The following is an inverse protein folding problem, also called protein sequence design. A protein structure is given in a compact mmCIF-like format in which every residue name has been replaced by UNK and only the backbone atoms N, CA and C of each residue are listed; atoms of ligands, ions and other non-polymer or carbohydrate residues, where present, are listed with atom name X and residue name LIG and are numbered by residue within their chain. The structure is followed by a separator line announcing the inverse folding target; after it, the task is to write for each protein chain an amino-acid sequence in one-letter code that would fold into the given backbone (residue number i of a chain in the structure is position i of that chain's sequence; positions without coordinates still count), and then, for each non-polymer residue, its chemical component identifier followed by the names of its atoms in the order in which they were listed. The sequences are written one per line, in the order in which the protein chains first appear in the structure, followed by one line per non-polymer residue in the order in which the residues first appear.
data_IF_284675167091
#
_entry.id   IF_284675167091
#
_cell.length_a   1.000
_cell.length_b   1.000
_cell.length_c   1.000
_cell.angle_alpha   90.00
_cell.angle_beta   90.00
_cell.angle_gamma   90.00
#
_symmetry.space_group_name_H-M   'P 1'
#
loop_
_entity.id
_entity.type
_entity.pdbx_description
1 polymer ?
#
# COMPACT_ATOMS: atom_id res chain seq x y z
N UNK A 1 -15.79 -3.15 6.54
CA UNK A 1 -14.57 -2.47 6.65
C UNK A 1 -14.21 -1.80 5.04
N UNK A 2 -13.86 -0.98 4.87
CA UNK A 2 -13.03 0.21 3.61
C UNK A 2 -11.88 0.52 4.06
N UNK A 3 -11.11 0.61 3.33
CA UNK A 3 -10.97 -0.30 1.80
C UNK A 3 -10.39 -1.56 2.34
N UNK A 4 -11.02 -2.89 1.68
CA UNK A 4 -11.24 -3.87 1.44
C UNK A 4 -9.91 -4.33 0.27
N UNK A 5 -8.62 -5.03 0.46
CA UNK A 5 -7.83 -5.23 -0.43
C UNK A 5 -8.07 -6.47 -0.35
N UNK A 6 -7.98 -7.23 -1.41
CA UNK A 6 -8.17 -9.00 -1.25
C UNK A 6 -7.40 -9.56 -2.81
N UNK A 7 -7.25 -10.84 -2.48
CA UNK A 7 -6.47 -11.57 -3.31
C UNK A 7 -7.15 -12.28 -4.21
N UNK A 8 -7.75 -12.08 -5.75
CA UNK A 8 -8.45 -13.32 -5.91
C UNK A 8 -8.18 -14.84 -6.00
N UNK A 9 -9.27 -15.83 -5.48
CA UNK A 9 -8.61 -17.34 -5.13
C UNK A 9 -7.99 -18.63 -6.20
N UNK A 10 -8.94 -17.55 -6.96
CA UNK A 10 -8.12 -18.66 -8.59
C UNK A 10 -7.43 -17.93 -9.79
N UNK A 11 -7.01 -16.83 -9.08
CA UNK A 11 -6.40 -15.84 -10.36
C UNK A 11 -5.27 -14.94 -9.35
N UNK A 12 -4.94 -14.47 -10.56
CA UNK A 12 -3.48 -13.82 -9.59
C UNK A 12 -3.72 -11.98 -9.76
N UNK A 13 -4.91 -11.80 -9.35
CA UNK A 13 -5.47 -10.69 -9.09
C UNK A 13 -5.70 -10.28 -8.27
N UNK A 14 -4.88 -8.65 -7.52
CA UNK A 14 -5.69 -7.55 -6.67
C UNK A 14 -7.10 -7.27 -6.97
N UNK A 15 -7.88 -7.33 -5.96
CA UNK A 15 -9.15 -6.44 -6.01
C UNK A 15 -9.13 -5.40 -4.59
N UNK A 16 -9.70 -4.23 -5.04
CA UNK A 16 -9.84 -3.21 -4.39
C UNK A 16 -11.25 -2.82 -3.90
N UNK A 17 -11.90 -3.05 -3.13
CA UNK A 17 -13.11 -2.58 -2.93
C UNK A 17 -13.15 -1.09 -1.80
N UNK A 18 -14.09 0.08 -2.60
CA UNK A 18 -13.78 1.06 -1.78
C UNK A 18 -14.96 1.64 -1.49
N UNK A 19 -15.87 1.69 -0.24
CA UNK A 19 -17.17 2.16 0.04
C UNK A 19 -17.02 3.74 -1.07
N UNK A 20 -18.12 3.83 -1.06
CA UNK A 20 -18.44 5.70 -1.83
C UNK A 20 -19.47 6.06 -0.92
N UNK A 21 -19.88 7.27 -0.97
CA UNK A 21 -21.03 8.04 -0.28
C UNK A 21 -22.00 8.03 -1.29
N UNK A 22 -22.82 7.79 -1.50
CA UNK A 22 -24.33 7.82 -1.97
C UNK A 22 -24.93 9.35 -2.51
N UNK A 23 -25.13 9.24 -3.63
CA UNK A 23 -25.73 10.49 -4.51
C UNK A 23 -27.44 10.46 -3.55
N UNK A 24 -27.48 12.14 -3.54
CA UNK A 24 -28.55 12.63 -2.87
C UNK A 24 -29.59 12.09 -3.39
N UNK A 25 -29.47 11.79 -5.01
CA UNK A 25 -30.83 11.28 -5.70
C UNK A 25 -31.52 9.71 -5.45
N UNK A 26 -30.35 8.89 -4.73
CA UNK A 26 -30.26 7.79 -4.30
C UNK A 26 -31.01 7.80 -2.89
N UNK A 27 -30.62 8.97 -1.97
CA UNK A 27 -31.24 8.90 -0.56
C UNK A 27 -32.73 8.51 -0.14
N UNK A 28 -33.60 9.32 -1.50
CA UNK A 28 -34.83 9.25 -1.64
C UNK A 28 -35.31 7.56 -1.84
N UNK A 29 -34.76 6.76 -1.97
CA UNK A 29 -35.26 5.17 -2.34
C UNK A 29 -35.27 4.56 -1.68
N UNK A 30 -35.53 4.61 -0.29
CA UNK A 30 -36.02 4.60 1.41
C UNK A 30 -34.88 3.05 1.92
N UNK A 31 -33.50 3.86 1.39
CA UNK A 31 -32.19 3.09 2.50
C UNK A 31 -32.14 3.00 3.20
N UNK A 32 -32.11 1.27 3.97
CA UNK A 32 -31.31 1.99 5.38
C UNK A 32 -30.31 3.06 5.98
N UNK A 33 -31.04 3.75 7.00
CA UNK A 33 -29.82 4.65 7.39
C UNK A 33 -28.39 4.07 7.34
N UNK A 34 -27.53 5.33 8.08
CA UNK A 34 -25.94 5.21 7.34
C UNK A 34 -25.62 3.87 8.48
N UNK A 35 -26.34 3.26 8.95
CA UNK A 35 -25.67 1.74 9.60
C UNK A 35 -25.31 0.56 9.15
N UNK A 36 -25.37 0.64 7.99
CA UNK A 36 -24.93 -0.56 7.04
C UNK A 36 -23.95 0.07 5.78
N UNK A 37 -22.73 0.44 6.15
CA UNK A 37 -22.29 0.53 4.95
C UNK A 37 -21.73 0.00 3.91
N UNK A 38 -22.07 -1.54 4.37
CA UNK A 38 -22.26 -2.37 3.24
C UNK A 38 -23.03 -2.91 1.97
N UNK A 39 -24.04 -1.58 2.35
CA UNK A 39 -25.41 -1.86 0.92
C UNK A 39 -25.08 -0.50 0.08
N UNK A 40 -24.14 0.51 0.45
CA UNK A 40 -23.47 1.23 -0.54
C UNK A 40 -22.57 1.27 -2.02
N UNK A 41 -23.45 1.75 -2.31
CA UNK A 41 -22.35 1.58 -3.89
C UNK A 41 -20.52 1.60 -3.70
N UNK A 42 -20.46 -0.02 -3.76
CA UNK A 42 -19.06 -0.10 -3.83
C UNK A 42 -18.43 -0.02 -5.04
N UNK A 43 -17.34 0.92 -5.09
CA UNK A 43 -16.24 0.65 -6.35
C UNK A 43 -15.15 -0.19 -5.96
N UNK A 44 -15.29 -0.98 -7.30
CA UNK A 44 -13.84 -2.01 -7.75
C UNK A 44 -13.23 -1.44 -8.23
N UNK A 45 -12.03 -2.01 -7.86
CA UNK A 45 -10.79 -1.69 -8.58
C UNK A 45 -9.90 -2.93 -8.41
N UNK A 46 -9.83 -3.81 -9.84
CA UNK A 46 -9.31 -4.75 -10.17
C UNK A 46 -7.85 -4.46 -10.95
N UNK A 47 -6.45 -4.70 -9.90
CA UNK A 47 -5.29 -5.20 -10.65
C UNK A 47 -4.87 -7.06 -11.12
N UNK A 48 -4.64 -6.79 -12.37
CA UNK A 48 -4.66 -8.74 -12.66
C UNK A 48 -3.54 -8.52 -13.02
N UNK A 49 -2.73 -9.87 -12.34
CA UNK A 49 -1.49 -10.57 -12.84
C UNK A 49 -0.47 -9.96 -12.17
N UNK A 50 -0.72 -9.71 -10.51
CA UNK A 50 -0.13 -9.34 -9.64
C UNK A 50 1.02 -10.77 -10.05
N UNK A 51 2.36 -10.18 -9.23
CA UNK A 51 3.62 -10.46 -8.73
C UNK A 51 2.92 -12.09 -7.89
N UNK A 52 3.69 -13.48 -8.12
CA UNK A 52 3.79 -14.08 -7.51
C UNK A 52 5.41 -14.67 -6.65
N UNK A 53 5.27 -15.20 -5.33
CA UNK A 53 6.18 -16.25 -5.27
C UNK A 53 7.57 -15.19 -5.44
N UNK A 54 6.83 -13.95 -4.55
CA UNK A 54 8.19 -12.96 -4.37
C UNK A 54 7.83 -11.91 -3.71
N UNK A 55 8.11 -11.20 -2.42
CA UNK A 55 7.77 -9.87 -1.93
C UNK A 55 7.33 -9.20 -3.36
N UNK A 56 5.97 -8.27 -2.92
CA UNK A 56 5.33 -7.58 -3.65
C UNK A 56 4.96 -6.21 -2.69
N UNK A 57 5.52 -5.09 -3.34
CA UNK A 57 4.83 -3.90 -2.66
C UNK A 57 3.88 -3.24 -3.15
N UNK A 58 2.72 -3.61 -2.16
CA UNK A 58 1.46 -2.76 -2.86
C UNK A 58 1.45 -1.78 -2.10
N UNK A 59 0.85 -0.32 -2.59
CA UNK A 59 0.25 0.66 -2.21
C UNK A 59 -0.69 1.15 -2.89
N UNK A 60 -2.07 1.54 -2.06
CA UNK A 60 -3.22 2.17 -2.30
C UNK A 60 -3.22 3.78 -2.03
N UNK A 61 -3.11 4.40 -2.85
CA UNK A 61 -4.04 5.58 -2.80
C UNK A 61 -4.78 6.25 -2.82
N UNK A 62 -5.63 6.97 -2.16
CA UNK A 62 -6.85 7.87 -2.40
C UNK A 62 -6.72 9.04 -1.79
N UNK A 63 -7.49 9.71 -3.08
CA UNK A 63 -7.33 11.28 -3.34
C UNK A 63 -9.12 11.46 -3.88
N UNK A 64 -9.54 12.27 -2.79
CA UNK A 64 -11.26 12.19 -3.51
C UNK A 64 -11.71 11.18 -4.09
N UNK A 65 -11.84 11.06 -5.52
CA UNK A 65 -12.32 10.04 -6.33
C UNK A 65 -11.23 8.93 -6.74
N UNK A 66 -10.09 9.27 -6.98
CA UNK A 66 -9.16 8.54 -7.38
C UNK A 66 -8.38 7.46 -6.38
N UNK A 67 -8.69 6.43 -7.03
CA UNK A 67 -7.62 5.25 -6.26
C UNK A 67 -6.56 4.94 -7.15
N UNK A 68 -5.25 5.28 -6.84
CA UNK A 68 -4.07 4.84 -7.20
C UNK A 68 -3.45 3.57 -6.66
N UNK A 69 -3.55 2.60 -7.61
CA UNK A 69 -2.70 1.82 -7.00
C UNK A 69 -1.23 1.18 -7.73
N UNK A 70 -0.20 1.31 -7.05
CA UNK A 70 1.09 0.88 -7.37
C UNK A 70 1.48 -0.28 -6.81
N UNK A 71 1.96 -1.36 -7.65
CA UNK A 71 3.41 -2.24 -7.48
C UNK A 71 4.82 -2.01 -7.94
N UNK A 72 5.15 -2.54 -6.71
CA UNK A 72 6.49 -1.98 -6.65
C UNK A 72 6.93 -0.40 -6.65
N UNK A 73 6.18 -0.11 -6.25
CA UNK A 73 6.50 1.56 -6.32
C UNK A 73 6.13 2.20 -7.61
N UNK A 74 5.36 1.59 -8.67
CA UNK A 74 4.93 2.48 -10.37
C UNK A 74 3.76 2.29 -9.87
N UNK A 75 3.35 3.06 -10.59
CA UNK A 75 1.57 3.47 -10.59
C UNK A 75 1.54 2.25 -11.77
N UNK A 76 0.51 1.58 -11.35
CA UNK A 76 -0.62 0.56 -12.22
C UNK A 76 -1.63 0.46 -12.80
N UNK A 77 -2.46 0.92 -12.04
CA UNK A 77 -3.81 1.68 -12.44
C UNK A 77 -4.05 2.79 -11.73
N UNK A 78 -4.90 3.32 -12.07
CA UNK A 78 -6.00 4.56 -11.45
C UNK A 78 -7.52 4.18 -11.41
N UNK A 79 -7.79 4.47 -10.43
CA UNK A 79 -9.83 4.00 -10.72
C UNK A 79 -10.45 5.13 -10.21
N UNK A 80 -11.04 5.75 -11.08
CA UNK A 80 -12.09 6.95 -10.80
C UNK A 80 -13.42 6.17 -10.13
N UNK A 81 -13.23 6.79 -8.70
CA UNK A 81 -14.34 5.59 -8.23
C UNK A 81 -15.95 6.78 -8.35
N UNK A 82 -17.39 6.49 -8.37
CA UNK A 82 -18.49 7.02 -8.74
C UNK A 82 -18.58 7.90 -7.66
N UNK A 83 -18.12 8.40 -6.90
CA UNK A 83 -18.46 9.14 -5.39
C UNK A 83 -17.13 9.12 -4.75
N UNK A 84 -17.03 10.53 -3.69
CA UNK A 84 -16.02 10.19 -3.22
C UNK A 84 -15.76 9.17 -2.05
N UNK A 85 -14.94 8.80 -1.48
CA UNK A 85 -14.72 7.32 -0.72
C UNK A 85 -15.13 7.47 0.41
N UNK A 86 -16.02 6.78 1.48
CA UNK A 86 -16.32 7.04 2.40
C UNK A 86 -15.53 6.18 3.61
N UNK A 87 -14.66 6.60 4.60
CA UNK A 87 -14.22 6.03 5.53
C UNK A 87 -14.43 6.40 6.72
N UNK A 88 -14.69 5.15 7.62
CA UNK A 88 -15.31 5.26 8.81
C UNK A 88 -13.56 5.54 9.60
N UNK A 89 -13.91 6.64 10.84
CA UNK A 89 -12.49 7.01 11.13
C UNK A 89 -12.68 5.80 12.87
N UNK A 90 -13.73 4.93 12.92
CA UNK A 90 -13.67 4.59 14.60
C UNK A 90 -13.83 3.09 14.07
N UNK A 91 -13.62 2.58 12.93
CA UNK A 91 -13.50 1.39 12.28
C UNK A 91 -12.14 0.72 12.26
N UNK A 92 -11.36 -0.35 13.08
CA UNK A 92 -10.88 -1.29 13.53
C UNK A 92 -9.60 -1.58 12.19
N UNK A 93 -8.47 -1.91 11.81
CA UNK A 93 -7.56 -2.27 10.55
C UNK A 93 -7.54 -3.49 10.77
N UNK A 94 -8.30 -4.93 10.14
CA UNK A 94 -8.15 -5.87 10.22
C UNK A 94 -6.94 -6.28 8.93
N UNK A 95 -5.60 -7.13 9.71
CA UNK A 95 -4.63 -7.74 8.65
C UNK A 95 -5.02 -9.20 8.76
N UNK A 96 -5.17 -9.66 7.56
CA UNK A 96 -5.63 -11.54 6.90
C UNK A 96 -7.03 -11.66 7.80
N UNK A 97 -7.80 -11.38 7.91
CA UNK A 97 -8.98 -11.77 8.56
C UNK A 97 -9.77 -13.26 7.87
N UNK A 98 -10.02 -14.10 8.18
CA UNK A 98 -10.72 -15.40 7.61
C UNK A 98 -9.56 -16.21 7.49
N UNK A 99 -8.47 -16.39 8.49
CA UNK A 99 -7.54 -17.28 7.77
C UNK A 99 -6.38 -16.65 6.22
N UNK A 100 -6.62 -15.52 6.17
CA UNK A 100 -5.92 -14.70 5.09
C UNK A 100 -5.47 -15.41 3.89
N UNK A 101 -4.19 -15.17 3.28
CA UNK A 101 -3.55 -15.71 2.03
C UNK A 101 -2.51 -16.80 2.38
N UNK A 102 -2.16 -17.62 1.41
CA UNK A 102 -0.61 -18.45 2.08
C UNK A 102 0.38 -17.29 1.45
N UNK A 103 0.45 -16.58 2.30
CA UNK A 103 1.92 -16.11 2.48
C UNK A 103 2.37 -15.55 3.80
N UNK A 104 3.65 -14.12 3.31
CA UNK A 104 3.51 -13.96 4.58
C UNK A 104 3.48 -12.14 3.97
N UNK A 105 3.04 -11.52 5.34
CA UNK A 105 2.83 -9.42 5.42
C UNK A 105 3.91 -9.15 5.83
N UNK A 106 4.36 -7.63 5.83
CA UNK A 106 5.39 -7.12 5.88
C UNK A 106 4.88 -5.58 6.03
N UNK A 107 5.62 -4.65 7.27
CA UNK A 107 5.58 -3.21 6.56
C UNK A 107 3.97 -2.96 6.37
N UNK A 108 3.15 -3.08 7.19
CA UNK A 108 2.16 -2.73 6.90
C UNK A 108 1.90 -1.33 7.70
N UNK A 109 1.55 -0.12 6.76
CA UNK A 109 1.79 1.34 7.35
C UNK A 109 0.29 2.05 6.59
N UNK A 110 -0.13 3.05 7.12
CA UNK A 110 -1.23 4.03 7.07
C UNK A 110 -0.81 5.35 6.94
N UNK A 111 -1.20 6.25 6.22
CA UNK A 111 -0.51 7.14 5.66
C UNK A 111 -1.93 8.38 5.61
N UNK A 112 -2.15 9.18 6.73
CA UNK A 112 -3.48 10.19 6.70
C UNK A 112 -3.88 10.82 5.50
N UNK A 113 -2.84 10.84 4.21
CA UNK A 113 -2.91 12.09 3.45
C UNK A 113 -2.59 10.92 1.47
N UNK A 114 -2.96 11.12 0.64
CA UNK A 114 -2.38 10.76 -0.43
C UNK A 114 -0.91 10.87 -0.60
N UNK A 115 -0.63 9.83 -1.12
CA UNK A 115 1.19 9.75 -1.07
C UNK A 115 1.32 10.32 -2.98
N UNK A 116 1.98 10.54 -2.86
CA UNK A 116 2.97 11.10 -4.35
C UNK A 116 3.86 9.19 -4.92
N UNK A 117 3.57 9.66 -6.18
CA UNK A 117 4.55 8.53 -7.20
C UNK A 117 6.45 8.49 -6.61
N UNK A 118 6.79 9.64 -6.16
CA UNK A 118 7.94 9.58 -5.94
C UNK A 118 8.06 8.87 -4.09
N UNK A 119 6.68 9.05 -3.47
CA UNK A 119 7.02 8.54 -1.95
C UNK A 119 6.94 7.05 -2.22
N UNK A 120 5.65 6.48 -3.13
CA UNK A 120 5.64 5.41 -3.36
C UNK A 120 6.75 4.83 -3.51
N UNK A 121 7.82 5.01 -4.56
CA UNK A 121 9.14 4.52 -4.95
C UNK A 121 9.70 4.71 -3.69
N UNK A 122 9.84 5.51 -3.02
CA UNK A 122 10.67 5.56 -1.88
C UNK A 122 10.01 4.35 -0.73
N UNK A 123 9.21 4.41 -0.49
CA UNK A 123 8.79 2.81 -0.10
C UNK A 123 9.16 1.85 -0.29
N UNK A 124 9.13 1.88 -1.41
CA UNK A 124 9.17 0.32 -2.52
C UNK A 124 10.81 0.25 -1.98
N UNK A 125 11.60 1.14 -2.47
CA UNK A 125 13.00 0.95 -2.42
C UNK A 125 13.45 0.73 -0.66
N UNK A 126 13.11 0.93 0.27
CA UNK A 126 13.41 0.53 1.44
C UNK A 126 12.89 -0.83 1.87
N UNK A 127 12.28 -1.68 0.84
CA UNK A 127 12.45 -2.96 0.98
C UNK A 127 10.70 -3.12 1.82
N UNK A 128 10.90 -4.33 2.19
CA UNK A 128 9.89 -5.29 2.74
C UNK A 128 10.48 -5.29 4.39
N UNK A 129 11.31 -4.83 4.83
CA UNK A 129 12.08 -5.00 6.74
C UNK A 129 11.79 -3.12 6.81
N UNK A 130 11.14 -2.64 6.07
CA UNK A 130 11.10 -1.18 6.22
C UNK A 130 12.92 -0.65 6.44
N UNK A 131 13.93 -1.25 6.30
CA UNK A 131 15.02 -0.53 6.75
C UNK A 131 15.68 0.05 5.31
N UNK A 132 15.98 1.22 5.83
CA UNK A 132 16.69 2.30 4.63
C UNK A 132 18.19 0.99 4.41
N UNK A 133 18.94 2.28 3.05
CA UNK A 133 20.42 1.90 2.86
C UNK A 133 20.87 2.31 3.91
N UNK A 134 20.59 3.04 4.57
CA UNK A 134 21.14 3.90 6.42
C UNK A 134 21.22 3.39 6.64
N UNK A 135 20.31 2.56 7.44
CA UNK A 135 20.07 1.59 8.88
C UNK A 135 21.17 0.32 8.34
N UNK A 136 21.23 -0.18 6.86
CA UNK A 136 22.44 -0.85 7.14
C UNK A 136 23.85 -0.14 6.97
N UNK A 137 24.19 1.47 6.95
CA UNK A 137 25.20 1.83 7.51
C UNK A 137 25.61 2.22 8.31
N UNK A 138 24.17 2.71 9.31
CA UNK A 138 24.15 3.23 10.79
C UNK A 138 24.84 1.09 11.69
N UNK A 139 24.42 0.36 10.85
CA UNK A 139 24.24 -1.29 11.63
C UNK A 139 25.75 -1.37 11.33
N UNK A 140 26.69 -1.26 10.11
CA UNK A 140 28.07 -1.70 9.52
C UNK A 140 28.93 -0.74 9.90
N UNK A 141 30.12 -0.50 10.16
CA UNK A 141 30.66 0.31 10.10
C UNK A 141 31.62 -0.40 8.81
N UNK A 142 32.06 0.89 7.76
CA UNK A 142 32.64 0.18 7.08
C UNK A 142 34.67 1.20 7.65
N UNK A 143 35.31 0.14 7.03
CA UNK A 143 36.84 1.15 7.13
C UNK A 143 37.36 0.91 6.09
N UNK A 144 37.95 1.89 4.99
CA UNK A 144 38.43 2.29 4.33
C UNK A 144 39.95 2.39 4.27
N UNK A 145 40.61 1.72 4.02
CA UNK A 145 42.25 1.97 4.48
C UNK A 145 42.91 2.19 2.66
N UNK A 146 43.73 3.41 3.20
CA UNK A 146 44.50 3.25 1.61
C UNK A 146 46.06 3.20 1.92
N UNK A 147 46.37 1.87 1.11
CA UNK A 147 47.94 1.71 1.55
C UNK A 147 48.76 1.80 0.24
N UNK A 148 50.44 2.63 0.32
CA UNK A 148 50.90 2.62 -0.41
C UNK A 148 52.50 2.23 0.48
N UNK A 149 52.95 1.29 -0.62
CA UNK A 149 54.25 0.43 -0.29
C UNK A 149 53.19 -0.67 0.31
N UNK A 150 52.68 -0.92 0.94
CA UNK A 150 52.07 -1.69 2.10
C UNK A 150 51.73 -1.21 3.24
N UNK A 151 52.48 0.12 3.76
CA UNK A 151 51.70 0.92 4.59
C UNK A 151 50.11 1.82 4.43
N UNK A 152 49.69 1.93 5.47
CA UNK A 152 48.32 2.79 5.97
C UNK A 152 48.43 3.74 5.72
N UNK A 153 48.62 4.94 4.23
CA UNK A 153 48.66 6.17 4.44
C UNK A 153 47.67 7.05 4.63
N UNK A 154 46.28 6.49 4.42
CA UNK A 154 45.14 6.87 5.63
C UNK A 154 43.74 6.21 5.32
N UNK A 155 43.00 6.32 6.58
CA UNK A 155 41.98 5.89 6.79
C UNK A 155 40.94 6.24 7.22
N UNK A 156 39.36 6.15 6.91
CA UNK A 156 38.50 6.91 6.93
C UNK A 156 37.34 5.76 7.09
N UNK A 157 36.72 5.96 8.84
CA UNK A 157 35.42 5.07 8.67
C UNK A 157 34.30 5.80 8.69
N UNK A 158 33.38 5.28 7.87
CA UNK A 158 31.36 5.78 7.59
C UNK A 158 30.65 4.84 8.89
#
# INVERSE_FOLDING_TARGET
LCPEISLAGTENNLTIKQAVYLDDDEKDSGFPPMDDPMNGSNAICTIPNIPIQKWVSIIVSLNGRDLDCYINGKLVKTCILNNIAYVDADEDVYLTPGGGFQGNLSNVKYWPNAISPQQAWNVYKAGPSGSSLLDIFTKYQMKFTFLSNGQDVWDFTI
#
